data_IF_737794781190
#
_entry.id   IF_737794781190
#
_cell.length_a   1.000
_cell.length_b   1.000
_cell.length_c   1.000
_cell.angle_alpha   90.00
_cell.angle_beta   90.00
_cell.angle_gamma   90.00
#
_symmetry.space_group_name_H-M   'P 1'
#
loop_
_entity.id
_entity.type
_entity.pdbx_description
1 polymer ?
#
# COMPACT_ATOMS: atom_id res chain seq x y z
N UNK A 1 20.03 8.73 15.01
CA UNK A 1 19.17 7.26 15.34
C UNK A 1 20.06 5.82 15.72
N UNK A 2 20.83 6.25 16.07
CA UNK A 2 22.39 5.14 16.31
C UNK A 2 22.05 3.82 15.50
N UNK A 3 21.31 3.66 13.93
CA UNK A 3 21.52 2.42 13.20
C UNK A 3 22.98 2.53 13.02
N UNK A 4 23.56 1.20 13.12
CA UNK A 4 24.74 0.77 12.81
C UNK A 4 24.67 -0.40 11.85
N UNK A 5 24.20 -0.40 11.06
CA UNK A 5 24.02 -1.61 9.33
C UNK A 5 24.45 -0.81 8.27
N UNK A 6 24.50 -0.81 6.97
CA UNK A 6 24.70 -0.53 6.37
C UNK A 6 23.15 -0.40 5.43
N UNK A 7 23.12 1.19 4.84
CA UNK A 7 21.66 1.21 3.50
C UNK A 7 21.85 1.28 2.79
N UNK A 8 21.32 0.13 1.74
CA UNK A 8 21.07 -0.30 0.11
C UNK A 8 20.26 0.31 -0.26
N UNK A 9 20.60 0.94 -1.56
CA UNK A 9 19.42 1.88 -2.25
C UNK A 9 18.26 1.47 -2.69
N UNK A 10 17.44 1.86 -3.36
CA UNK A 10 16.25 0.97 -4.01
C UNK A 10 17.23 1.11 -5.63
N UNK A 11 16.34 0.16 -6.52
CA UNK A 11 17.22 -0.50 -7.84
C UNK A 11 17.22 0.34 -8.48
N UNK A 12 18.47 1.05 -9.25
CA UNK A 12 18.39 1.65 -10.32
C UNK A 12 17.67 3.27 -10.10
N UNK A 13 17.54 3.79 -8.51
CA UNK A 13 17.00 5.03 -8.14
C UNK A 13 17.85 6.56 -8.21
N UNK A 14 19.06 5.71 -7.95
CA UNK A 14 20.14 7.20 -8.31
C UNK A 14 19.93 7.72 -9.55
N UNK A 15 20.07 6.72 -10.54
CA UNK A 15 19.91 7.05 -11.93
C UNK A 15 18.66 7.75 -12.62
N UNK A 16 17.62 6.40 -12.43
CA UNK A 16 16.54 7.11 -12.99
C UNK A 16 15.70 7.78 -12.63
N UNK A 17 15.62 8.51 -11.20
CA UNK A 17 14.76 9.18 -10.29
C UNK A 17 15.17 10.16 -9.69
N UNK A 18 15.24 11.33 -10.82
CA UNK A 18 16.05 12.75 -10.09
C UNK A 18 15.51 13.51 -9.70
N UNK A 19 13.98 12.93 -8.79
CA UNK A 19 13.25 13.82 -7.79
C UNK A 19 14.00 15.04 -7.10
N UNK A 20 14.23 16.36 -7.30
CA UNK A 20 14.64 17.13 -6.55
C UNK A 20 16.30 17.39 -7.19
N UNK A 21 16.70 16.95 -7.92
CA UNK A 21 18.22 16.54 -8.22
C UNK A 21 18.56 16.39 -9.35
N UNK A 22 17.13 17.21 -10.39
CA UNK A 22 17.27 17.30 -11.68
C UNK A 22 18.46 17.64 -12.35
N UNK A 23 18.55 18.66 -12.00
CA UNK A 23 20.33 19.50 -12.31
C UNK A 23 21.61 18.09 -12.19
N UNK A 24 21.67 17.45 -11.51
CA UNK A 24 22.66 16.96 -11.30
C UNK A 24 22.95 16.11 -12.40
N UNK A 25 24.50 15.72 -12.80
CA UNK A 25 24.80 14.62 -13.41
C UNK A 25 24.50 13.41 -12.36
N UNK A 26 24.24 11.97 -13.04
CA UNK A 26 24.39 10.85 -12.20
C UNK A 26 25.48 10.22 -11.22
N UNK A 27 26.88 10.99 -11.43
CA UNK A 27 28.14 10.78 -10.83
C UNK A 27 27.78 11.83 -9.68
N UNK A 28 26.98 13.27 -9.71
CA UNK A 28 27.08 14.00 -8.73
C UNK A 28 26.02 13.34 -7.50
N UNK A 29 24.52 12.53 -8.20
CA UNK A 29 24.05 11.86 -7.50
C UNK A 29 24.04 10.97 -6.37
N UNK A 30 25.18 10.40 -7.50
CA UNK A 30 25.93 9.07 -6.64
C UNK A 30 26.60 9.44 -5.86
N UNK A 31 27.37 10.48 -5.73
CA UNK A 31 28.40 11.48 -5.02
C UNK A 31 26.90 11.65 -3.40
N UNK A 32 26.28 12.10 -3.43
CA UNK A 32 25.23 12.98 -3.15
C UNK A 32 24.58 11.80 -2.05
N UNK A 33 24.08 10.67 -2.96
CA UNK A 33 23.62 9.16 -2.19
C UNK A 33 24.54 8.85 -1.36
N UNK A 34 25.78 8.54 -1.20
CA UNK A 34 26.36 8.28 -0.60
C UNK A 34 27.09 9.29 0.71
N UNK A 35 27.06 10.78 0.40
CA UNK A 35 27.23 11.52 1.84
C UNK A 35 26.00 11.33 2.36
N UNK A 36 24.70 10.93 2.06
CA UNK A 36 23.41 11.18 2.73
C UNK A 36 23.22 9.81 3.59
N UNK A 37 24.30 8.72 3.46
CA UNK A 37 24.57 7.55 4.28
C UNK A 37 24.13 6.39 3.35
N UNK A 38 23.68 6.44 2.27
CA UNK A 38 24.08 5.39 1.47
C UNK A 38 24.96 4.51 1.44
N UNK A 39 25.51 3.00 1.99
CA UNK A 39 26.22 2.60 1.48
C UNK A 39 26.41 1.78 0.90
N UNK A 40 25.18 1.14 -0.27
CA UNK A 40 25.16 0.31 -1.67
C UNK A 40 23.99 1.15 -2.25
N UNK A 41 24.99 1.22 -4.05
CA UNK A 41 24.01 2.22 -4.86
C UNK A 41 23.57 0.38 -5.40
N UNK A 42 21.93 0.27 -5.50
CA UNK A 42 21.39 -1.01 -5.73
C UNK A 42 20.68 -0.80 -7.21
N UNK A 43 21.04 -1.99 -7.92
CA UNK A 43 19.95 -1.92 -9.27
C UNK A 43 21.33 -0.75 -10.47
N UNK A 44 22.45 -0.56 -10.39
CA UNK A 44 22.99 0.05 -10.89
C UNK A 44 24.19 -1.02 -11.42
N UNK A 45 24.76 -1.34 -12.61
CA UNK A 45 25.24 -1.97 -13.37
C UNK A 45 26.37 -0.85 -13.69
N UNK A 46 26.10 0.81 -13.56
CA UNK A 46 27.01 1.52 -14.20
C UNK A 46 28.10 2.27 -13.04
N UNK A 47 29.28 1.49 -12.64
CA UNK A 47 30.52 1.80 -11.65
C UNK A 47 31.12 2.96 -12.24
N UNK A 48 30.75 3.49 -13.48
CA UNK A 48 31.46 4.32 -14.36
C UNK A 48 31.28 5.64 -12.81
N UNK A 49 29.68 5.54 -12.99
CA UNK A 49 29.23 7.22 -12.31
C UNK A 49 30.22 7.54 -11.16
N UNK A 50 30.25 6.21 -10.34
CA UNK A 50 30.94 6.05 -8.54
C UNK A 50 32.40 6.28 -9.39
N UNK A 51 33.22 5.95 -10.06
CA UNK A 51 34.58 6.13 -10.47
C UNK A 51 34.21 7.58 -11.16
N UNK A 52 33.57 8.34 -11.89
CA UNK A 52 33.71 9.46 -12.14
C UNK A 52 33.44 10.33 -11.06
N UNK A 53 32.86 10.02 -10.40
CA UNK A 53 32.54 10.99 -8.77
C UNK A 53 33.90 10.99 -7.81
N UNK A 54 34.97 10.25 -7.80
CA UNK A 54 35.78 9.95 -7.14
C UNK A 54 36.84 10.37 -7.75
N UNK A 55 37.38 10.08 -8.99
CA UNK A 55 38.16 10.92 -9.83
C UNK A 55 37.89 12.53 -9.95
N UNK A 56 37.00 13.01 -9.95
CA UNK A 56 36.45 14.76 -10.00
C UNK A 56 36.53 15.02 -8.45
N UNK A 57 36.60 14.39 -7.43
CA UNK A 57 37.29 14.60 -5.96
C UNK A 57 38.74 14.52 -5.88
N UNK A 58 39.18 13.69 -6.84
CA UNK A 58 40.84 13.50 -6.85
C UNK A 58 41.23 14.31 -7.27
N UNK A 59 40.76 14.66 -8.63
CA UNK A 59 42.03 15.84 -9.51
C UNK A 59 41.29 16.92 -9.29
N UNK A 60 40.69 17.62 -8.38
CA UNK A 60 40.10 18.78 -8.53
C UNK A 60 39.05 19.20 -9.32
N UNK A 61 38.56 18.59 -10.53
CA UNK A 61 37.61 18.41 -11.63
C UNK A 61 37.00 20.00 -11.75
N UNK A 62 36.52 20.58 -10.49
CA UNK A 62 35.38 21.68 -10.99
C UNK A 62 36.12 22.95 -11.22
N UNK A 63 38.04 22.88 -10.54
CA UNK A 63 38.48 23.96 -10.31
C UNK A 63 39.54 23.67 -11.76
N UNK A 64 40.24 22.53 -12.01
CA UNK A 64 41.29 22.08 -13.47
C UNK A 64 40.28 22.11 -14.40
N UNK A 65 39.37 21.57 -14.65
CA UNK A 65 38.51 22.03 -15.89
C UNK A 65 37.66 23.06 -16.26
N UNK A 66 37.67 24.19 -15.53
CA UNK A 66 36.56 25.06 -15.34
C UNK A 66 34.91 24.40 -15.49
N UNK A 67 34.75 23.68 -14.95
CA UNK A 67 33.23 23.15 -15.09
C UNK A 67 32.95 23.96 -13.49
N UNK A 68 31.46 24.84 -13.06
CA UNK A 68 30.92 24.78 -12.12
C UNK A 68 30.00 23.89 -11.58
N UNK A 69 30.29 24.10 -9.95
CA UNK A 69 29.58 23.17 -9.18
C UNK A 69 27.80 23.63 -9.49
N UNK A 70 27.30 22.44 -9.17
CA UNK A 70 25.66 22.77 -9.84
C UNK A 70 25.32 24.23 -8.36
N UNK A 71 24.26 25.10 -8.47
CA UNK A 71 24.11 25.94 -7.71
C UNK A 71 23.47 25.16 -6.46
N UNK A 72 23.59 25.64 -5.10
CA UNK A 72 23.06 25.16 -4.26
C UNK A 72 24.17 23.96 -3.23
N UNK A 73 25.47 23.81 -4.25
CA UNK A 73 26.21 22.25 -4.02
C UNK A 73 26.93 22.75 -3.38
N UNK A 74 28.15 22.04 -2.52
CA UNK A 74 29.72 22.22 -2.62
C UNK A 74 30.32 20.60 -3.63
N UNK A 75 31.41 21.38 -3.63
CA UNK A 75 32.67 20.02 -4.32
C UNK A 75 32.17 18.93 -3.55
N UNK A 76 32.38 18.92 -2.55
CA UNK A 76 32.37 17.94 -1.21
C UNK A 76 31.21 17.20 -1.61
N UNK A 77 30.05 17.97 -1.30
CA UNK A 77 28.79 17.11 -1.49
C UNK A 77 28.28 16.16 -3.01
N UNK A 78 29.42 16.87 -3.57
CA UNK A 78 28.96 16.14 -5.52
C UNK A 78 30.06 15.50 -6.23
N UNK A 79 31.26 15.10 -5.35
CA UNK A 79 32.15 14.09 -5.54
C UNK A 79 32.78 13.09 -4.26
N UNK A 80 33.40 11.88 -4.40
CA UNK A 80 33.94 11.24 -3.71
C UNK A 80 35.06 11.24 -3.01
N UNK A 81 35.44 10.77 -2.00
CA UNK A 81 36.61 10.92 -1.17
C UNK A 81 37.16 9.93 -0.95
N UNK A 82 38.00 8.55 -0.26
CA UNK A 82 38.67 7.78 -0.12
C UNK A 82 38.17 7.64 1.43
N UNK A 83 37.06 8.71 2.42
CA UNK A 83 37.42 8.68 3.34
C UNK A 83 35.72 8.69 2.99
N UNK A 84 34.85 8.40 2.32
CA UNK A 84 33.53 8.26 1.71
C UNK A 84 33.61 6.84 1.55
N UNK A 85 34.03 6.97 0.89
CA UNK A 85 33.95 5.41 -0.13
C UNK A 85 34.27 4.17 1.23
N UNK A 86 35.65 4.89 2.11
CA UNK A 86 36.23 3.69 2.94
C UNK A 86 34.95 3.66 4.48
N UNK A 87 34.24 4.40 4.65
CA UNK A 87 33.44 4.18 5.65
C UNK A 87 31.82 3.82 5.05
N UNK A 88 31.12 3.44 3.92
CA UNK A 88 30.90 2.77 3.18
C UNK A 88 30.90 1.26 2.96
N UNK A 89 32.29 1.54 2.83
CA UNK A 89 32.67 -0.07 2.40
C UNK A 89 32.85 -0.81 4.27
N UNK A 90 33.27 -0.09 4.92
CA UNK A 90 33.32 -0.66 6.15
C UNK A 90 32.10 -0.97 7.07
N UNK A 91 30.89 -0.11 6.71
CA UNK A 91 29.58 -0.44 7.00
C UNK A 91 29.13 -1.93 6.55
N UNK A 92 29.24 -2.06 5.12
CA UNK A 92 28.99 -3.44 4.57
C UNK A 92 29.96 -4.56 4.87
N UNK A 93 31.34 -4.68 5.36
CA UNK A 93 32.08 -4.91 5.77
C UNK A 93 32.25 -5.85 7.22
N UNK A 94 31.45 -4.88 7.96
CA UNK A 94 31.34 -4.80 9.78
C UNK A 94 30.07 -5.99 9.34
N UNK A 95 29.08 -5.93 8.98
CA UNK A 95 27.97 -6.88 8.81
C UNK A 95 28.47 -8.34 8.68
N UNK A 96 28.73 -8.34 7.32
CA UNK A 96 29.73 -9.46 6.58
C UNK A 96 30.61 -10.50 8.25
N UNK A 97 31.26 -9.58 8.60
CA UNK A 97 31.96 -10.13 10.06
C UNK A 97 31.07 -10.51 11.22
N UNK A 98 29.94 -9.95 11.41
CA UNK A 98 29.48 -10.09 12.56
C UNK A 98 28.45 -11.40 12.75
N UNK A 99 28.09 -11.62 11.09
CA UNK A 99 27.34 -12.63 10.53
C UNK A 99 28.66 -13.66 10.04
N UNK A 100 29.64 -13.69 10.65
CA UNK A 100 30.74 -15.09 10.56
C UNK A 100 31.20 -15.32 8.87
N UNK A 101 30.57 -14.38 7.61
CA UNK A 101 31.03 -14.99 6.45
C UNK A 101 32.13 -15.20 6.15
N UNK A 102 33.29 -14.74 6.76
CA UNK A 102 34.60 -15.25 6.39
C UNK A 102 35.20 -16.45 7.20
N UNK A 103 34.43 -16.66 8.17
CA UNK A 103 35.15 -17.79 8.90
C UNK A 103 34.28 -18.90 8.55
N UNK A 104 32.92 -19.03 8.52
CA UNK A 104 31.74 -19.87 8.07
C UNK A 104 30.74 -19.53 7.13
N UNK A 105 31.67 -19.04 5.77
CA UNK A 105 30.03 -19.10 4.68
C UNK A 105 29.52 -20.20 4.59
N UNK A 106 30.07 -21.03 4.49
CA UNK A 106 28.93 -22.58 4.19
C UNK A 106 27.81 -22.65 5.54
N UNK A 107 26.48 -23.08 5.27
CA UNK A 107 25.71 -23.47 5.96
C UNK A 107 24.67 -25.12 5.12
N UNK A 108 24.52 -25.95 6.08
CA UNK A 108 23.73 -27.41 6.08
C UNK A 108 22.67 -27.00 5.74
N UNK A 109 22.14 -27.38 4.40
CA UNK A 109 20.53 -27.05 4.17
C UNK A 109 19.61 -27.71 4.73
N UNK A 110 20.21 -28.85 5.36
CA UNK A 110 19.36 -29.79 5.99
C UNK A 110 18.73 -29.21 7.44
N UNK A 111 19.86 -28.39 8.10
CA UNK A 111 19.79 -27.47 9.37
C UNK A 111 18.79 -26.24 9.02
N UNK A 112 19.32 -25.69 7.93
CA UNK A 112 18.10 -24.29 7.37
C UNK A 112 17.09 -24.72 7.85
N UNK A 113 16.32 -25.96 6.75
CA UNK A 113 15.45 -25.92 7.13
C UNK A 113 14.84 -26.56 8.28
N UNK A 114 15.31 -26.71 9.45
CA UNK A 114 14.73 -27.13 10.89
C UNK A 114 14.72 -25.80 11.40
N UNK A 115 15.68 -24.69 11.03
CA UNK A 115 15.20 -23.40 11.22
C UNK A 115 14.73 -22.50 11.16
N UNK A 116 14.34 -22.47 9.48
CA UNK A 116 13.38 -21.45 8.92
C UNK A 116 12.44 -22.09 8.49
N UNK A 117 11.13 -20.76 8.46
CA UNK A 117 9.90 -21.10 8.52
C UNK A 117 9.46 -22.54 9.32
N UNK A 118 10.03 -22.65 11.05
CA UNK A 118 9.08 -23.76 11.94
C UNK A 118 7.77 -22.92 11.97
N UNK A 119 7.02 -23.97 12.68
CA UNK A 119 5.27 -23.72 12.88
C UNK A 119 5.59 -23.18 13.73
N UNK A 120 6.54 -22.65 14.62
CA UNK A 120 6.33 -21.07 15.30
C UNK A 120 6.55 -19.76 14.58
N UNK A 121 7.20 -20.00 13.75
CA UNK A 121 7.24 -18.72 12.56
C UNK A 121 5.59 -18.41 12.04
N UNK A 122 5.27 -19.56 11.64
CA UNK A 122 3.93 -20.01 11.18
C UNK A 122 3.06 -19.52 12.03
N UNK A 123 3.03 -19.53 13.03
CA UNK A 123 1.84 -19.12 13.87
C UNK A 123 2.04 -17.85 14.15
N UNK A 124 3.25 -16.86 14.29
CA UNK A 124 3.20 -15.94 14.36
C UNK A 124 2.85 -14.91 13.48
N UNK A 125 3.41 -15.40 12.07
CA UNK A 125 2.67 -14.68 10.71
C UNK A 125 1.13 -14.55 10.94
N UNK A 126 0.51 -16.11 10.87
CA UNK A 126 -0.96 -16.04 11.17
C UNK A 126 -1.18 -15.33 12.15
N UNK A 127 -0.54 -14.96 13.23
CA UNK A 127 -0.98 -13.77 14.27
C UNK A 127 -1.06 -12.17 13.81
N UNK A 128 0.22 -12.13 12.53
CA UNK A 128 0.07 -11.22 12.43
C UNK A 128 -1.27 -10.67 11.50
N UNK A 129 -1.15 -11.61 10.77
CA UNK A 129 -2.36 -11.49 9.06
C UNK A 129 -3.74 -10.81 10.08
N UNK A 130 -3.98 -11.83 10.99
CA UNK A 130 -5.44 -11.62 11.80
C UNK A 130 -5.27 -10.27 12.31
N UNK A 131 -4.43 -9.78 13.49
CA UNK A 131 -3.70 -8.70 13.95
C UNK A 131 -4.29 -7.84 12.53
N UNK A 132 -3.68 -7.55 11.46
CA UNK A 132 -4.05 -6.59 10.62
C UNK A 132 -4.97 -6.31 9.98
N UNK A 133 -6.03 -7.00 10.24
CA UNK A 133 -7.45 -7.01 9.92
C UNK A 133 -8.35 -5.64 10.64
N UNK A 134 -8.82 -4.89 9.97
CA UNK A 134 -9.20 -3.65 10.42
C UNK A 134 -10.61 -3.75 10.94
N UNK A 135 -11.39 -4.06 11.40
CA UNK A 135 -13.22 -3.26 11.48
C UNK A 135 -13.67 -2.15 11.03
N UNK A 136 -14.15 -1.99 10.04
CA UNK A 136 -14.43 -0.17 9.77
C UNK A 136 -15.71 -0.08 9.95
N UNK A 137 -17.01 -1.24 9.91
CA UNK A 137 -18.30 -1.07 10.55
C UNK A 137 -18.94 -2.01 10.83
N UNK A 138 -19.77 -2.11 11.94
CA UNK A 138 -20.25 -3.54 12.19
C UNK A 138 -22.24 -2.87 12.98
N UNK A 139 -22.97 -3.06 11.65
CA UNK A 139 -24.32 -3.08 11.98
C UNK A 139 -24.82 -3.90 12.84
N UNK A 140 -24.10 -4.81 13.85
CA UNK A 140 -24.30 -5.64 14.99
C UNK A 140 -24.30 -7.45 14.27
N UNK A 141 -23.87 -6.96 12.74
CA UNK A 141 -24.09 -8.25 12.03
C UNK A 141 -22.81 -9.25 12.59
N UNK A 142 -21.77 -8.77 12.85
CA UNK A 142 -20.32 -9.54 13.03
C UNK A 142 -20.24 -9.34 14.52
N UNK A 143 -19.44 -10.70 15.20
CA UNK A 143 -18.83 -11.73 14.28
C UNK A 143 -20.38 -12.53 13.98
N UNK A 144 -20.58 -13.76 13.05
CA UNK A 144 -21.06 -14.78 12.30
C UNK A 144 -20.56 -16.00 13.38
N UNK A 145 -21.06 -15.26 14.64
CA UNK A 145 -21.17 -16.43 15.46
C UNK A 145 -21.98 -18.27 14.94
N UNK A 146 -21.62 -19.34 15.60
CA UNK A 146 -22.19 -20.38 15.38
C UNK A 146 -23.66 -20.56 15.19
N UNK A 147 -24.19 -19.64 16.23
CA UNK A 147 -25.45 -19.26 16.76
C UNK A 147 -26.27 -18.65 15.57
N UNK A 148 -25.60 -17.47 14.93
CA UNK A 148 -25.96 -16.88 13.93
C UNK A 148 -25.84 -17.65 12.41
N UNK A 149 -25.18 -18.45 11.96
CA UNK A 149 -24.76 -18.99 11.00
C UNK A 149 -25.63 -20.73 10.81
N UNK A 150 -25.78 -21.26 11.55
CA UNK A 150 -27.11 -22.44 11.68
C UNK A 150 -27.62 -22.47 10.77
N UNK A 151 -27.47 -23.09 9.68
CA UNK A 151 -29.10 -23.40 8.44
C UNK A 151 -28.71 -22.26 7.81
N UNK A 152 -27.96 -21.27 7.95
CA UNK A 152 -27.83 -20.10 6.60
C UNK A 152 -27.11 -20.49 5.26
N UNK A 153 -27.75 -19.38 4.27
CA UNK A 153 -27.00 -19.61 2.93
C UNK A 153 -26.18 -18.39 2.92
N UNK A 154 -24.94 -18.79 2.57
CA UNK A 154 -23.76 -17.95 2.37
C UNK A 154 -23.86 -17.66 0.80
N UNK A 155 -23.68 -16.69 0.37
CA UNK A 155 -22.98 -16.15 -0.97
C UNK A 155 -21.65 -15.81 -0.96
N UNK A 156 -21.09 -16.61 -1.52
CA UNK A 156 -19.65 -15.21 -1.45
C UNK A 156 -19.07 -15.08 -3.06
N UNK A 157 -18.27 -14.04 -3.18
CA UNK A 157 -18.03 -13.49 -4.42
C UNK A 157 -16.28 -12.33 -4.09
N UNK A 158 -15.40 -12.95 -5.01
CA UNK A 158 -14.32 -11.76 -4.64
C UNK A 158 -14.92 -11.18 -6.26
N UNK A 159 -14.08 -10.15 -6.32
CA UNK A 159 -13.79 -8.87 -7.30
C UNK A 159 -12.53 -8.55 -7.12
N UNK A 160 -11.82 -8.51 -8.36
CA UNK A 160 -10.14 -8.28 -8.80
C UNK A 160 -10.63 -7.41 -10.26
N UNK A 161 -9.53 -6.44 -9.91
CA UNK A 161 -9.37 -5.64 -11.38
C UNK A 161 -9.64 -6.68 -12.69
N UNK A 162 -9.20 -7.64 -12.72
CA UNK A 162 -9.42 -8.65 -13.78
C UNK A 162 -10.25 -9.84 -13.29
N UNK A 163 -11.42 -9.71 -13.94
CA UNK A 163 -12.52 -10.71 -13.93
C UNK A 163 -12.36 -12.24 -13.31
N UNK A 164 -11.29 -12.77 -14.46
CA UNK A 164 -10.73 -14.18 -14.34
C UNK A 164 -10.03 -14.39 -12.82
N UNK A 165 -9.29 -13.20 -12.56
CA UNK A 165 -8.96 -13.30 -11.15
C UNK A 165 -9.56 -13.39 -9.58
N UNK A 166 -10.62 -12.43 -10.29
CA UNK A 166 -11.81 -12.37 -9.54
C UNK A 166 -12.77 -14.02 -9.28
N UNK A 167 -13.27 -14.62 -10.21
CA UNK A 167 -13.29 -15.91 -10.82
C UNK A 167 -12.75 -16.83 -9.84
N UNK A 168 -11.26 -17.02 -9.48
CA UNK A 168 -10.40 -17.82 -9.18
C UNK A 168 -10.25 -17.76 -7.63
N UNK A 169 -10.02 -16.32 -7.54
CA UNK A 169 -10.14 -16.08 -5.70
C UNK A 169 -11.21 -16.45 -5.25
N UNK A 170 -12.89 -16.26 -5.71
CA UNK A 170 -13.94 -17.21 -5.50
C UNK A 170 -14.29 -18.39 -5.45
N UNK A 171 -13.34 -19.34 -6.26
CA UNK A 171 -13.78 -20.57 -6.04
C UNK A 171 -12.61 -20.78 -4.45
N UNK A 172 -11.37 -20.64 -4.66
CA UNK A 172 -10.40 -20.63 -2.95
C UNK A 172 -11.53 -20.21 -2.22
N UNK A 173 -12.24 -19.19 -2.26
CA UNK A 173 -12.95 -18.29 -1.03
C UNK A 173 -13.51 -19.71 -0.35
N UNK A 174 -14.29 -20.26 -1.50
CA UNK A 174 -15.92 -21.47 -1.41
C UNK A 174 -15.00 -22.25 -0.96
N UNK A 175 -13.93 -22.59 -0.98
CA UNK A 175 -13.64 -23.53 -0.39
C UNK A 175 -12.52 -23.81 1.09
N UNK A 176 -12.61 -22.56 0.98
CA UNK A 176 -12.60 -21.90 3.00
C UNK A 176 -13.88 -22.20 3.69
N UNK A 177 -15.05 -21.29 3.18
CA UNK A 177 -16.13 -21.46 3.54
C UNK A 177 -16.56 -22.87 3.79
N UNK A 178 -16.49 -23.87 2.91
CA UNK A 178 -17.33 -25.54 2.72
C UNK A 178 -16.42 -26.05 4.26
N UNK A 179 -15.65 -25.56 4.66
CA UNK A 179 -15.42 -26.11 6.17
C UNK A 179 -15.51 -25.01 7.12
N UNK A 180 -16.56 -24.37 6.86
CA UNK A 180 -16.97 -23.54 8.38
C UNK A 180 -18.45 -24.49 8.62
N UNK A 181 -18.56 -24.69 9.91
CA UNK A 181 -19.61 -25.57 10.29
C UNK A 181 -21.24 -24.47 10.42
N UNK A 182 -22.37 -24.93 10.16
CA UNK A 182 -23.77 -24.41 10.43
C UNK A 182 -23.90 -23.59 8.71
N UNK A 183 -22.97 -23.27 7.99
CA UNK A 183 -23.51 -22.55 6.70
C UNK A 183 -23.39 -23.49 5.37
N UNK A 184 -24.57 -23.22 4.60
CA UNK A 184 -24.41 -23.90 3.28
C UNK A 184 -24.19 -22.92 2.25
N UNK A 185 -23.20 -23.08 1.14
CA UNK A 185 -23.22 -21.95 -0.07
C UNK A 185 -24.21 -22.37 -0.94
N UNK A 186 -24.18 -20.77 -1.44
CA UNK A 186 -24.93 -20.72 -2.67
C UNK A 186 -24.60 -19.71 -3.78
N UNK A 187 -24.96 -19.87 -4.48
CA UNK A 187 -24.72 -19.27 -6.16
C UNK A 187 -25.22 -18.34 -6.27
N UNK A 188 -26.31 -17.99 -5.50
CA UNK A 188 -27.43 -17.01 -5.99
C UNK A 188 -27.33 -15.80 -4.56
N UNK A 189 -27.22 -14.70 -5.03
CA UNK A 189 -27.83 -13.72 -4.17
C UNK A 189 -29.40 -13.70 -3.62
N UNK A 190 -30.21 -14.15 -4.14
CA UNK A 190 -31.71 -14.33 -3.95
C UNK A 190 -32.10 -15.17 -2.94
N UNK A 191 -31.16 -15.97 -2.73
CA UNK A 191 -30.94 -17.20 -1.92
C UNK A 191 -30.31 -16.89 -0.46
N UNK A 192 -29.25 -16.25 -0.66
CA UNK A 192 -28.67 -15.57 0.86
C UNK A 192 -29.44 -15.04 1.64
N UNK A 193 -28.72 -15.45 3.03
CA UNK A 193 -28.55 -14.99 3.98
C UNK A 193 -27.79 -13.96 4.44
N UNK A 194 -26.75 -14.56 3.96
CA UNK A 194 -25.15 -13.41 4.29
C UNK A 194 -24.41 -13.19 2.83
N UNK A 195 -23.90 -12.49 2.34
CA UNK A 195 -23.37 -12.26 1.08
C UNK A 195 -21.71 -11.85 1.67
N UNK A 196 -21.01 -12.43 1.45
CA UNK A 196 -19.74 -12.09 1.52
C UNK A 196 -18.61 -11.99 0.22
N UNK A 197 -18.15 -10.31 0.14
CA UNK A 197 -17.57 -9.81 -0.77
C UNK A 197 -16.17 -9.40 -0.60
N UNK A 198 -15.17 -10.37 -1.16
CA UNK A 198 -14.04 -9.85 -0.84
C UNK A 198 -13.42 -8.61 -2.25
N UNK A 199 -13.00 -7.70 -2.00
CA UNK A 199 -12.92 -6.24 -3.02
C UNK A 199 -11.33 -6.78 -3.07
N UNK A 200 -10.99 -6.99 -4.05
CA UNK A 200 -9.04 -6.29 -4.61
C UNK A 200 -8.90 -5.49 -5.79
N UNK A 201 -9.23 -4.23 -5.29
CA UNK A 201 -9.08 -3.31 -6.21
C UNK A 201 -7.76 -3.01 -6.88
N UNK A 202 -7.30 -2.43 -8.14
CA UNK A 202 -6.58 -2.10 -8.12
C UNK A 202 -6.12 -1.03 -8.99
N UNK A 203 -5.21 0.41 -9.08
CA UNK A 203 -4.96 1.19 -9.75
C UNK A 203 -3.70 1.45 -10.44
N UNK A 204 -3.26 2.01 -11.64
CA UNK A 204 -1.75 1.95 -12.29
C UNK A 204 -1.24 0.75 -12.47
N UNK A 205 -0.23 1.05 -13.24
CA UNK A 205 0.49 -0.33 -12.85
C UNK A 205 1.64 0.21 -12.42
N UNK A 206 2.36 -0.77 -11.57
CA UNK A 206 3.82 -0.85 -10.85
C UNK A 206 4.75 -0.06 -11.71
N UNK A 207 5.28 0.85 -11.31
CA UNK A 207 6.02 1.95 -12.69
C UNK A 207 5.95 2.20 -13.51
N UNK A 208 4.82 1.97 -14.40
CA UNK A 208 4.30 2.44 -15.58
C UNK A 208 3.12 3.08 -15.59
N UNK A 209 2.52 3.71 -14.55
CA UNK A 209 1.23 4.51 -14.44
C UNK A 209 1.61 5.51 -15.28
N UNK A 210 0.80 5.89 -16.44
CA UNK A 210 0.43 7.02 -17.31
C UNK A 210 0.96 7.93 -16.26
N UNK A 211 2.23 8.92 -16.52
CA UNK A 211 2.65 10.02 -15.23
C UNK A 211 1.26 10.74 -15.12
N UNK A 212 1.09 10.68 -13.58
CA UNK A 212 0.46 11.82 -13.04
C UNK A 212 -1.06 11.20 -12.76
N UNK A 213 -1.73 9.76 -13.33
CA UNK A 213 -3.09 9.40 -12.80
C UNK A 213 -2.94 8.60 -12.10
N UNK A 214 -3.87 8.65 -10.90
CA UNK A 214 -4.06 7.48 -9.90
C UNK A 214 -5.70 7.69 -9.70
N UNK A 215 -6.25 6.27 -9.94
CA UNK A 215 -7.71 6.29 -9.61
C UNK A 215 -8.41 5.29 -8.18
N UNK A 216 -8.65 6.30 -7.24
CA UNK A 216 -9.19 5.82 -6.28
C UNK A 216 -9.84 5.32 -5.90
N UNK A 217 -11.24 5.57 -6.72
CA UNK A 217 -12.59 5.12 -6.54
C UNK A 217 -12.51 3.25 -7.01
N UNK A 218 -13.34 2.87 -6.28
CA UNK A 218 -13.77 1.40 -6.48
C UNK A 218 -14.53 1.42 -7.98
N UNK A 219 -14.34 1.39 -8.68
CA UNK A 219 -15.20 1.54 -10.22
C UNK A 219 -14.83 0.68 -11.32
N UNK A 220 -16.01 0.31 -12.01
CA UNK A 220 -15.82 -0.47 -13.38
C UNK A 220 -16.31 0.16 -14.79
N UNK A 221 -15.07 0.79 -15.46
CA UNK A 221 -15.90 1.92 -16.75
C UNK A 221 -16.17 3.05 -16.74
N UNK A 222 -14.86 3.82 -15.56
CA UNK A 222 -15.61 5.34 -15.34
C UNK A 222 -14.78 6.18 -16.52
N UNK A 223 -15.66 6.87 -17.32
CA UNK A 223 -15.08 7.81 -17.96
C UNK A 223 -14.14 8.95 -17.07
N UNK A 224 -12.71 8.87 -17.02
CA UNK A 224 -11.50 9.68 -16.59
C UNK A 224 -10.87 10.47 -17.63
N UNK A 225 -10.78 12.23 -17.30
CA UNK A 225 -9.86 12.65 -17.69
C UNK A 225 -8.39 12.71 -17.85
N UNK A 226 -7.82 12.49 -18.68
CA UNK A 226 -6.18 12.63 -19.06
C UNK A 226 -5.72 13.28 -18.59
N UNK A 227 -4.06 13.15 -17.89
CA UNK A 227 -3.39 14.02 -17.73
C UNK A 227 -2.07 14.11 -18.45
N UNK A 228 -1.43 15.70 -18.36
CA UNK A 228 -0.59 15.90 -19.06
C UNK A 228 0.73 15.21 -18.32
N UNK A 229 2.27 15.60 -18.81
CA UNK A 229 3.30 14.80 -18.19
C UNK A 229 3.62 15.99 -16.46
N UNK A 230 2.91 17.15 -16.96
CA UNK A 230 3.01 17.81 -14.97
C UNK A 230 1.79 18.02 -14.81
N UNK A 231 0.82 16.55 -14.70
CA UNK A 231 -0.34 16.23 -14.23
C UNK A 231 -1.65 17.18 -14.21
N UNK A 232 -1.38 18.13 -15.20
CA UNK A 232 -2.59 19.20 -15.72
C UNK A 232 -3.70 18.35 -16.57
N UNK A 233 -4.97 18.74 -16.28
CA UNK A 233 -5.50 18.29 -17.15
C UNK A 233 -5.48 18.05 -18.76
N UNK A 234 -5.68 16.98 -19.22
CA UNK A 234 -5.58 17.02 -20.36
C UNK A 234 -7.09 17.27 -21.78
N UNK A 235 -7.28 17.06 -22.72
CA UNK A 235 -8.37 17.46 -23.25
C UNK A 235 -8.88 16.14 -23.57
N UNK A 236 -8.31 15.17 -23.59
CA UNK A 236 -8.41 13.69 -23.92
C UNK A 236 -8.89 12.85 -22.53
N UNK A 237 -9.87 11.70 -23.17
CA UNK A 237 -10.32 11.35 -21.95
C UNK A 237 -10.04 9.21 -22.20
N UNK A 238 -9.70 8.61 -20.97
CA UNK A 238 -9.90 7.38 -20.83
C UNK A 238 -10.48 6.67 -19.90
N UNK A 239 -10.50 5.14 -20.25
CA UNK A 239 -11.65 4.38 -19.17
C UNK A 239 -11.02 3.56 -18.01
N UNK A 240 -11.19 3.84 -16.83
CA UNK A 240 -10.77 3.28 -15.71
C UNK A 240 -11.61 1.94 -15.28
N UNK A 241 -10.90 0.69 -14.90
CA UNK A 241 -11.44 0.05 -14.05
C UNK A 241 -10.69 -0.13 -13.19
N UNK A 242 -10.52 -0.07 -11.87
CA UNK A 242 -9.76 -0.34 -10.37
C UNK A 242 -10.72 -1.54 -9.96
N UNK A 243 -11.73 -2.15 -10.43
CA UNK A 243 -12.85 -3.47 -10.13
C UNK A 243 -13.20 -3.44 -11.21
N UNK A 244 -13.02 -4.80 -11.49
CA UNK A 244 -14.37 -5.43 -12.46
C UNK A 244 -15.57 -5.83 -12.01
N UNK A 245 -16.91 -5.27 -12.89
CA UNK A 245 -17.83 -5.57 -11.41
C UNK A 245 -18.07 -4.68 -10.64
N UNK A 246 -17.45 -4.19 -10.16
CA UNK A 246 -17.81 -3.09 -9.41
C UNK A 246 -19.38 -2.37 -9.16
N UNK A 247 -20.10 -2.18 -10.11
CA UNK A 247 -21.28 -2.20 -10.24
C UNK A 247 -22.43 -2.98 -9.60
N UNK A 248 -21.77 -4.48 -9.75
CA UNK A 248 -22.46 -5.49 -9.20
C UNK A 248 -22.51 -5.41 -7.96
N UNK A 249 -22.18 -5.03 -6.88
CA UNK A 249 -22.18 -4.82 -5.42
C UNK A 249 -22.93 -4.07 -4.77
N UNK A 250 -23.33 -3.58 -5.28
CA UNK A 250 -24.59 -2.56 -4.82
C UNK A 250 -26.09 -3.53 -5.41
N UNK A 251 -25.83 -4.04 -6.43
CA UNK A 251 -26.96 -5.11 -7.52
C UNK A 251 -27.01 -6.22 -6.31
N UNK A 252 -25.97 -6.58 -5.63
CA UNK A 252 -26.07 -8.11 -4.87
C UNK A 252 -26.30 -7.82 -3.30
N UNK A 253 -25.79 -6.49 -3.03
CA UNK A 253 -25.78 -5.62 -1.87
C UNK A 253 -28.23 -5.55 -1.52
N UNK A 254 -28.76 -4.78 -2.24
CA UNK A 254 -29.87 -4.51 -2.69
C UNK A 254 -30.72 -6.03 -2.96
N UNK A 255 -30.21 -7.12 -3.81
CA UNK A 255 -30.85 -8.52 -3.67
C UNK A 255 -30.99 -8.88 -2.28
N UNK A 256 -29.95 -9.32 -1.59
CA UNK A 256 -29.74 -9.55 -0.27
C UNK A 256 -30.76 -8.86 0.88
N UNK A 257 -30.46 -7.61 0.87
CA UNK A 257 -31.56 -6.67 1.63
C UNK A 257 -32.51 -7.06 1.83
N UNK A 258 -33.30 -7.29 0.18
CA UNK A 258 -34.79 -7.70 -0.25
C UNK A 258 -35.55 -8.45 0.86
N UNK A 259 -34.05 -9.43 1.44
CA UNK A 259 -34.38 -10.61 1.65
C UNK A 259 -34.76 -10.41 3.69
N UNK A 260 -34.26 -9.45 3.95
CA UNK A 260 -33.17 -9.38 4.67
C UNK A 260 -32.11 -9.78 5.43
N UNK A 261 -31.91 -10.17 4.54
CA UNK A 261 -30.12 -10.90 4.33
C UNK A 261 -28.88 -9.65 4.94
N UNK A 262 -28.04 -9.94 5.10
CA UNK A 262 -26.77 -9.25 5.46
C UNK A 262 -25.93 -9.12 4.70
N UNK A 263 -25.12 -8.35 4.10
CA UNK A 263 -23.91 -8.07 3.43
C UNK A 263 -22.69 -7.57 4.20
N UNK A 264 -21.52 -8.48 4.23
CA UNK A 264 -19.79 -8.19 4.72
C UNK A 264 -18.91 -8.30 3.47
N UNK A 265 -18.65 -6.72 3.19
CA UNK A 265 -17.25 -6.74 2.77
C UNK A 265 -15.99 -6.60 3.31
N UNK A 266 -15.08 -7.05 2.85
CA UNK A 266 -13.65 -6.60 2.70
C UNK A 266 -13.25 -6.13 1.31
N UNK A 267 -12.32 -4.61 1.95
CA UNK A 267 -11.58 -4.42 0.96
C UNK A 267 -10.03 -4.65 1.23
N UNK A 268 -9.50 -5.21 0.33
CA UNK A 268 -8.06 -5.34 0.20
C UNK A 268 -7.52 -3.82 0.11
N UNK A 269 -6.80 -3.08 0.64
CA UNK A 269 -6.02 -1.69 0.83
C UNK A 269 -4.77 -1.66 0.14
N UNK A 270 -4.15 -1.57 -0.83
CA UNK A 270 -3.11 -1.19 -1.67
C UNK A 270 -3.06 -0.24 -2.10
N UNK A 271 -3.88 0.90 -1.68
CA UNK A 271 -3.95 2.17 -1.82
C UNK A 271 -5.38 2.58 -0.76
N UNK A 272 -5.13 4.08 -0.80
CA UNK A 272 -6.25 4.70 -0.15
C UNK A 272 -7.43 5.01 -0.73
N UNK A 273 -8.13 3.92 -0.98
CA UNK A 273 -9.61 3.62 -1.89
C UNK A 273 -10.42 4.46 -1.07
N UNK A 274 -11.37 5.12 -2.13
CA UNK A 274 -12.68 5.65 -2.15
C UNK A 274 -13.77 4.69 -1.44
N UNK A 275 -14.17 4.69 -0.27
CA UNK A 275 -14.81 3.77 -0.09
C UNK A 275 -16.55 3.94 -0.27
N UNK A 276 -16.93 5.08 -0.81
CA UNK A 276 -18.39 5.20 -1.10
C UNK A 276 -19.25 4.35 -2.12
N UNK A 277 -18.63 3.61 -2.57
CA UNK A 277 -19.04 2.56 -3.87
C UNK A 277 -19.50 1.48 -2.63
N UNK A 278 -18.69 1.12 -1.90
CA UNK A 278 -19.31 0.05 -0.90
C UNK A 278 -19.83 0.60 0.49
N UNK A 279 -19.08 1.19 0.81
CA UNK A 279 -19.65 1.34 2.78
C UNK A 279 -20.92 1.24 2.60
N UNK A 280 -22.10 2.15 1.67
CA UNK A 280 -23.31 2.58 2.04
C UNK A 280 -24.14 0.97 2.20
N UNK A 281 -23.93 0.16 1.34
CA UNK A 281 -24.32 -1.37 0.77
C UNK A 281 -23.66 -2.68 1.99
N UNK A 282 -22.93 -1.95 2.39
CA UNK A 282 -22.54 -3.13 3.72
C UNK A 282 -22.65 -2.76 5.21
N UNK A 283 -23.28 -4.17 5.75
CA UNK A 283 -23.80 -3.91 7.16
C UNK A 283 -22.33 -4.21 8.32
N UNK A 284 -21.87 -4.71 7.50
CA UNK A 284 -20.35 -4.96 7.72
C UNK A 284 -18.88 -4.99 7.03
N UNK A 285 -18.12 -3.76 7.40
CA UNK A 285 -16.95 -3.55 6.49
C UNK A 285 -15.82 -4.02 7.39
N UNK A 286 -14.67 -4.39 6.40
CA UNK A 286 -13.55 -4.64 6.80
C UNK A 286 -11.97 -4.48 5.67
N UNK A 287 -11.19 -3.47 6.27
CA UNK A 287 -9.62 -3.15 5.58
C UNK A 287 -8.59 -4.35 5.67
N UNK A 288 -8.73 -5.38 4.55
CA UNK A 288 -7.33 -6.21 4.35
C UNK A 288 -6.02 -5.52 4.46
N UNK A 289 -4.79 -5.90 4.29
CA UNK A 289 -3.83 -4.82 3.88
C UNK A 289 -2.70 -6.09 3.36
N UNK A 290 -3.20 -6.86 2.12
CA UNK A 290 -2.69 -7.80 1.68
C UNK A 290 -2.99 -9.32 2.70
N UNK A 291 -3.97 -9.09 3.30
CA UNK A 291 -4.34 -10.05 4.24
C UNK A 291 -5.14 -11.06 3.65
N UNK A 292 -4.07 -12.41 3.97
CA UNK A 292 -4.54 -13.56 3.95
C UNK A 292 -6.44 -13.80 4.04
N UNK A 293 -7.42 -14.60 2.85
CA UNK A 293 -8.35 -14.59 3.02
C UNK A 293 -9.41 -15.36 4.45
N UNK A 294 -8.29 -16.30 4.66
CA UNK A 294 -8.75 -17.15 5.84
C UNK A 294 -8.33 -16.57 7.24
N UNK A 295 -7.79 -15.18 7.31
CA UNK A 295 -7.61 -14.54 8.47
C UNK A 295 -8.71 -13.45 8.93
N UNK A 296 -9.04 -12.77 7.66
CA UNK A 296 -10.29 -12.12 7.52
C UNK A 296 -11.67 -13.27 7.57
N UNK A 297 -11.57 -14.19 7.46
CA UNK A 297 -12.66 -15.23 8.05
C UNK A 297 -12.90 -15.40 9.67
N UNK A 298 -11.71 -15.61 10.19
CA UNK A 298 -11.39 -15.68 11.33
C UNK A 298 -11.72 -14.74 12.18
N UNK A 299 -11.43 -13.22 11.63
CA UNK A 299 -12.29 -11.86 12.57
C UNK A 299 -13.64 -12.07 11.79
N UNK A 300 -14.53 -12.74 10.89
CA UNK A 300 -16.01 -12.71 10.54
C UNK A 300 -16.56 -13.45 11.15
N UNK A 301 -15.66 -14.91 11.49
CA UNK A 301 -16.14 -15.79 11.99
C UNK A 301 -16.04 -15.58 14.17
N UNK A 302 -15.73 -14.43 14.31
CA UNK A 302 -15.17 -14.57 15.58
C UNK A 302 -14.47 -15.43 16.25
N UNK A 303 -13.55 -16.19 15.48
CA UNK A 303 -12.20 -16.64 16.56
C UNK A 303 -10.95 -15.93 16.52
N UNK A 304 -10.93 -14.31 16.22
CA UNK A 304 -10.08 -13.40 16.66
C UNK A 304 -10.52 -12.22 16.68
N UNK A 305 -10.99 -11.52 17.45
CA UNK A 305 -11.46 -10.07 17.97
C UNK A 305 -10.69 -9.12 17.19
N UNK A 306 -11.28 -8.32 16.68
CA UNK A 306 -10.19 -7.57 15.28
C UNK A 306 -9.75 -6.10 16.45
N UNK A 307 -8.41 -6.01 16.11
CA UNK A 307 -7.56 -5.16 16.71
C UNK A 307 -7.09 -4.16 16.10
N UNK A 308 -6.97 -4.55 15.04
CA UNK A 308 -6.42 -3.50 13.61
C UNK A 308 -6.98 -2.16 13.73
N UNK A 309 -5.79 -0.90 13.40
CA UNK A 309 -6.04 0.27 13.05
C UNK A 309 -5.82 0.37 11.93
N UNK A 310 -6.42 1.48 11.00
CA UNK A 310 -5.93 1.86 9.90
C UNK A 310 -4.64 2.76 9.91
N UNK A 311 -3.62 2.67 9.17
CA UNK A 311 -2.52 3.02 9.27
C UNK A 311 -2.50 4.03 8.29
N UNK A 312 -3.64 4.81 7.81
CA UNK A 312 -4.32 5.95 6.40
C UNK A 312 -5.22 6.40 6.96
N UNK A 313 -5.78 7.64 6.76
CA UNK A 313 -6.77 8.48 6.46
C UNK A 313 -7.74 8.56 5.30
N UNK A 314 -8.37 7.57 4.63
CA UNK A 314 -9.42 7.00 3.83
C UNK A 314 -9.86 8.14 3.51
N UNK A 315 -9.94 9.25 2.14
CA UNK A 315 -10.18 10.05 1.66
C UNK A 315 -11.76 9.59 1.29
N UNK A 316 -12.61 10.67 0.84
CA UNK A 316 -13.85 10.81 1.13
C UNK A 316 -14.20 11.15 -1.09
N UNK A 317 -13.43 11.38 -1.42
CA UNK A 317 -13.27 11.78 -2.79
C UNK A 317 -11.91 12.08 -3.30
N UNK A 318 -12.23 12.22 -5.06
CA UNK A 318 -10.64 12.64 -5.23
C UNK A 318 -9.84 13.64 -5.42
N UNK A 319 -10.64 14.64 -4.78
CA UNK A 319 -10.13 15.90 -4.34
C UNK A 319 -9.15 16.10 -3.35
N UNK A 320 -8.79 14.83 -2.91
CA UNK A 320 -6.84 14.93 -2.56
C UNK A 320 -5.58 14.36 -3.42
N UNK A 321 -6.25 14.25 -4.88
CA UNK A 321 -5.43 13.91 -6.20
C UNK A 321 -4.89 15.54 -6.48
N UNK A 322 -5.88 16.31 -6.20
CA UNK A 322 -5.73 17.25 -7.19
C UNK A 322 -5.06 18.20 -7.12
N UNK A 323 -4.06 19.27 -7.73
CA UNK A 323 -3.00 20.28 -7.97
C UNK A 323 -3.90 21.07 -7.95
N UNK A 324 -2.81 22.22 -7.20
CA UNK A 324 -3.89 23.56 -7.09
C UNK A 324 -3.30 24.02 -8.38
N UNK A 325 -4.13 25.05 -8.46
CA UNK A 325 -3.51 26.34 -9.78
C UNK A 325 -2.21 26.79 -9.51
N UNK A 326 -1.10 26.62 -8.26
CA UNK A 326 -0.10 27.26 -8.47
C UNK A 326 0.37 26.22 -8.67
N UNK A 327 0.54 24.49 -9.21
CA UNK A 327 0.73 23.79 -8.81
C UNK A 327 1.40 22.90 -7.60
N UNK A 328 0.73 23.33 -6.66
CA UNK A 328 1.12 22.69 -5.32
C UNK A 328 -0.28 21.29 -5.24
N UNK A 329 0.92 19.88 -5.21
CA UNK A 329 -0.40 19.08 -4.92
C UNK A 329 -0.91 19.10 -3.18
N UNK A 330 -1.77 19.20 -2.97
CA UNK A 330 -2.60 18.87 -1.38
C UNK A 330 -2.54 17.34 -1.04
N UNK A 331 -1.60 17.13 -1.05
CA UNK A 331 -1.58 15.37 -0.53
C UNK A 331 -1.80 15.49 0.93
N UNK A 332 -3.05 14.21 1.15
CA UNK A 332 -3.16 13.66 2.14
C UNK A 332 -2.26 13.32 3.20
N UNK A 333 -1.74 13.72 4.33
CA UNK A 333 -0.99 13.68 5.16
C UNK A 333 -0.86 13.46 6.50
N UNK A 334 -1.07 11.65 6.81
CA UNK A 334 -1.19 11.29 7.82
C UNK A 334 0.08 11.01 8.76
N UNK A 335 0.92 12.01 8.90
CA UNK A 335 2.64 12.20 9.26
C UNK A 335 2.39 13.07 10.67
N UNK A 336 3.13 11.88 11.68
CA UNK A 336 3.65 12.57 13.14
C UNK A 336 3.73 13.61 13.56
N UNK A 337 2.47 14.42 13.93
CA UNK A 337 2.73 15.75 14.34
C UNK A 337 2.11 16.79 13.58
N UNK A 338 1.88 16.12 12.11
CA UNK A 338 0.91 17.09 11.28
C UNK A 338 -0.91 17.42 11.73
N UNK A 339 -1.94 18.12 12.33
CA UNK A 339 -2.43 18.24 12.33
C UNK A 339 -3.44 18.59 10.85
N UNK A 340 -3.84 17.40 9.84
CA UNK A 340 -4.65 17.64 8.78
C UNK A 340 -5.66 18.69 8.92
N UNK A 341 -6.91 18.47 9.72
CA UNK A 341 -7.97 19.23 10.34
C UNK A 341 -7.59 20.61 10.44
N UNK A 342 -6.42 20.85 11.16
CA UNK A 342 -5.75 22.41 10.88
C UNK A 342 -5.59 23.18 10.15
N UNK A 343 -4.55 22.17 9.13
CA UNK A 343 -3.34 23.50 8.50
C UNK A 343 -4.47 22.97 6.97
N UNK A 344 -5.04 21.83 6.48
CA UNK A 344 -5.45 21.63 5.47
C UNK A 344 -6.70 22.91 5.04
N UNK A 345 -6.47 23.48 3.29
CA UNK A 345 -7.42 24.35 3.68
C UNK A 345 -9.25 24.23 4.13
N UNK A 346 -9.90 25.14 4.13
CA UNK A 346 -10.86 25.06 4.60
C UNK A 346 -12.13 24.25 3.33
N UNK A 347 -12.09 24.57 2.39
CA UNK A 347 -12.50 23.32 0.86
C UNK A 347 -12.12 22.20 0.99
N UNK A 348 -11.48 21.56 1.53
CA UNK A 348 -11.22 19.97 1.85
C UNK A 348 -11.91 19.99 3.08
N UNK A 349 -12.77 20.55 3.89
CA UNK A 349 -13.00 19.85 5.30
C UNK A 349 -14.78 20.00 5.07
N UNK A 350 -15.00 18.99 5.93
CA UNK A 350 -16.54 19.19 5.85
C UNK A 350 -17.30 20.02 7.13
N UNK A 351 -18.70 19.98 7.67
CA UNK A 351 -19.28 20.37 8.18
C UNK A 351 -19.03 20.73 9.55
N UNK A 352 -17.77 19.30 10.00
CA UNK A 352 -17.27 19.57 11.68
C UNK A 352 -15.82 19.36 11.47
N UNK A 353 -15.21 20.60 10.56
CA UNK A 353 -13.76 20.92 10.38
C UNK A 353 -13.21 19.82 10.13
N UNK A 354 -13.64 18.39 9.72
CA UNK A 354 -12.59 17.00 9.18
C UNK A 354 -12.42 17.47 8.10
N UNK A 355 -10.83 17.38 7.46
CA UNK A 355 -10.19 17.56 6.37
C UNK A 355 -10.23 15.94 5.61
N UNK A 356 -10.80 16.13 4.70
CA UNK A 356 -10.98 15.20 3.38
C UNK A 356 -11.46 13.77 4.10
N UNK A 357 -11.76 13.10 5.43
CA UNK A 357 -11.62 12.01 5.55
C UNK A 357 -13.19 11.69 5.02
N UNK A 358 -13.00 10.19 5.01
CA UNK A 358 -14.56 9.82 4.62
C UNK A 358 -15.03 9.36 6.34
N UNK A 359 -16.36 9.56 5.65
CA UNK A 359 -17.31 9.94 7.07
C UNK A 359 -18.26 8.74 6.56
N UNK A 360 -18.60 7.59 7.33
CA UNK A 360 -19.59 6.55 7.23
C UNK A 360 -20.89 7.21 7.47
N UNK A 361 -22.10 6.13 7.28
CA UNK A 361 -23.54 6.65 7.45
C UNK A 361 -24.06 6.20 8.66
N UNK A 362 -23.40 5.64 9.64
CA UNK A 362 -23.13 5.91 10.90
C UNK A 362 -22.23 7.23 12.21
N UNK A 363 -21.52 7.99 10.89
CA UNK A 363 -20.72 9.52 11.54
C UNK A 363 -19.58 9.26 11.54
N UNK A 364 -18.82 7.84 12.19
CA UNK A 364 -17.21 7.07 11.91
C UNK A 364 -16.83 7.80 10.57
N UNK A 365 -15.56 8.99 11.03
CA UNK A 365 -14.50 8.79 10.28
C UNK A 365 -13.44 7.90 10.19
N UNK A 366 -13.25 7.48 8.66
CA UNK A 366 -11.80 6.52 8.99
C UNK A 366 -10.73 7.32 8.71
N UNK A 367 -10.57 7.84 9.77
CA UNK A 367 -9.13 7.94 9.88
C UNK A 367 -7.93 7.40 10.08
N UNK A 368 -6.70 7.92 10.23
CA UNK A 368 -5.36 6.73 10.84
C UNK A 368 -5.81 6.85 12.34
N UNK A 369 -5.49 5.59 12.85
CA UNK A 369 -5.66 4.87 13.88
C UNK A 369 -7.30 4.82 13.90
N UNK A 370 -8.00 4.77 12.86
CA UNK A 370 -9.89 3.86 12.96
C UNK A 370 -9.64 2.65 13.57
N UNK A 371 -10.76 2.27 13.99
CA UNK A 371 -11.17 0.53 14.06
C UNK A 371 -11.99 -0.13 15.13
N UNK A 372 -12.97 -0.37 15.24
CA UNK A 372 -13.91 -0.81 15.72
C UNK A 372 -13.78 -2.41 16.01
N UNK A 373 -13.92 -2.94 17.39
CA UNK A 373 -14.19 -4.01 17.91
C UNK A 373 -15.37 -4.59 18.50
N UNK A 374 -15.35 -5.70 18.74
CA UNK A 374 -16.57 -6.56 18.87
C UNK A 374 -16.69 -7.35 20.34
#
# INVERSE_FOLDING_TARGET
>A
MGFKGYINSDSGIVQNMAWGVEELEVCERVALAVHAGVDIISGSYDIEAAKEAYRRGKEGYYTTQGHKVPEGYTVEQVTLSDQALTQAAAHTLREKFELGLFENPYRDPRKAVEVVATKKDWENAADVHRKSVVLLKNQGTLPLTEEKTEGKKVYAQCFNKKEEDGVKATEELKKMLEKEKGITLTDKPEEADYALLFLTPSSGEYFNATPGYLELEICDGKEVCDVDEEGRPAKTTHTETTLSGAKKISEIAKTVHDRGGKVIANINFTLAWEVGTVEPYADGLLAGFDTYPWAVLDVIFGRFSPVGKMPITLPKDDSVLKVSPEGVCISPNDVPGYDKDKYMPEKMKDENGKAYAYRDSAGNYYELNFGLHY
#
